data_IF_799865019019
#
_entry.id   IF_799865019019
#
_cell.length_a   1.000
_cell.length_b   1.000
_cell.length_c   1.000
_cell.angle_alpha   90.00
_cell.angle_beta   90.00
_cell.angle_gamma   90.00
#
_symmetry.space_group_name_H-M   'P 1'
#
loop_
_entity.id
_entity.type
_entity.pdbx_description
1 polymer ?
#
# COMPACT_ATOMS: atom_id res chain seq x y z
N UNK A 1 -6.51 -23.92 31.15
CA UNK A 1 -7.66 -25.02 30.46
C UNK A 1 -9.44 -24.60 30.93
N UNK A 2 -9.00 -23.62 31.96
CA UNK A 2 -10.49 -23.23 32.33
C UNK A 2 -11.31 -22.18 31.02
N UNK A 3 -11.01 -22.04 29.82
CA UNK A 3 -11.29 -21.03 28.59
C UNK A 3 -12.73 -22.36 27.72
N UNK A 4 -11.75 -23.47 28.50
CA UNK A 4 -12.66 -24.63 26.92
C UNK A 4 -13.56 -25.02 27.69
N UNK A 5 -13.69 -24.77 29.34
CA UNK A 5 -15.47 -24.86 29.29
C UNK A 5 -16.55 -24.16 29.12
N UNK A 6 -16.14 -22.93 29.70
CA UNK A 6 -16.51 -21.99 29.12
C UNK A 6 -17.52 -21.58 27.86
N UNK A 7 -16.56 -22.07 26.91
CA UNK A 7 -16.91 -21.94 25.41
C UNK A 7 -17.84 -22.80 24.97
N UNK A 8 -17.91 -24.05 25.95
CA UNK A 8 -18.17 -25.36 25.64
C UNK A 8 -19.99 -25.21 26.04
N UNK A 9 -19.99 -24.43 27.43
CA UNK A 9 -21.26 -24.18 27.55
C UNK A 9 -21.93 -23.00 27.00
N UNK A 10 -21.55 -22.26 26.40
CA UNK A 10 -21.70 -20.98 25.36
C UNK A 10 -22.30 -21.95 24.24
N UNK A 11 -21.95 -22.33 23.98
CA UNK A 11 -22.19 -23.44 23.02
C UNK A 11 -23.38 -24.37 22.93
N UNK A 12 -23.50 -24.89 24.28
CA UNK A 12 -25.00 -25.70 24.33
C UNK A 12 -26.01 -24.68 24.80
N UNK A 13 -25.70 -24.24 25.17
CA UNK A 13 -26.87 -22.75 25.32
C UNK A 13 -27.62 -21.97 23.85
N UNK A 14 -26.71 -22.10 23.19
CA UNK A 14 -26.51 -21.37 21.64
C UNK A 14 -27.54 -22.48 21.22
N UNK A 15 -27.11 -23.63 20.75
CA UNK A 15 -27.65 -24.89 20.51
C UNK A 15 -29.16 -24.67 20.47
N UNK A 16 -29.26 -25.18 22.04
CA UNK A 16 -30.46 -24.97 22.89
C UNK A 16 -31.63 -23.96 22.06
N UNK A 17 -30.98 -22.27 21.82
CA UNK A 17 -31.22 -21.68 21.31
C UNK A 17 -31.86 -21.78 19.84
N UNK A 18 -31.36 -22.36 19.51
CA UNK A 18 -31.13 -22.37 17.74
C UNK A 18 -31.72 -23.40 17.34
N UNK A 19 -32.10 -24.99 18.36
CA UNK A 19 -33.90 -25.84 17.96
C UNK A 19 -34.58 -25.34 18.01
N UNK A 20 -34.70 -24.64 19.16
CA UNK A 20 -36.39 -23.48 18.88
C UNK A 20 -36.84 -22.57 18.43
N UNK A 21 -35.50 -21.84 17.30
CA UNK A 21 -35.84 -20.91 16.42
C UNK A 21 -35.82 -21.49 14.70
N UNK A 22 -37.18 -20.72 14.48
CA UNK A 22 -37.71 -20.67 13.37
C UNK A 22 -36.09 -20.32 11.85
N UNK A 23 -36.16 -20.98 11.53
CA UNK A 23 -35.16 -20.16 9.84
C UNK A 23 -35.13 -18.95 9.61
N UNK A 24 -36.34 -18.59 9.36
CA UNK A 24 -36.23 -17.44 8.80
C UNK A 24 -35.81 -16.02 10.25
N UNK A 25 -36.24 -16.62 11.25
CA UNK A 25 -35.62 -15.71 12.49
C UNK A 25 -34.11 -15.67 12.41
N UNK A 26 -33.50 -17.05 12.67
CA UNK A 26 -31.96 -16.97 12.15
C UNK A 26 -31.57 -16.54 11.51
N UNK A 27 -31.82 -16.93 10.37
CA UNK A 27 -31.26 -15.79 9.25
C UNK A 27 -31.29 -14.47 9.19
N UNK A 28 -32.59 -14.11 9.68
CA UNK A 28 -32.17 -12.55 10.27
C UNK A 28 -31.33 -12.38 11.52
N UNK A 29 -31.23 -12.84 12.28
CA UNK A 29 -30.05 -12.93 13.65
C UNK A 29 -28.52 -13.28 12.67
N UNK A 30 -28.41 -14.30 11.94
CA UNK A 30 -26.80 -14.55 11.43
C UNK A 30 -26.54 -13.38 10.45
N UNK A 31 -27.45 -12.38 9.58
CA UNK A 31 -27.59 -11.40 9.17
C UNK A 31 -26.89 -10.37 9.92
N UNK A 32 -27.73 -9.70 10.95
CA UNK A 32 -27.53 -8.85 11.93
C UNK A 32 -25.50 -9.16 12.34
N UNK A 33 -25.52 -10.61 12.81
CA UNK A 33 -24.04 -10.89 13.38
C UNK A 33 -22.88 -10.52 12.04
N UNK A 34 -23.04 -11.29 10.82
CA UNK A 34 -22.17 -10.67 9.74
C UNK A 34 -22.30 -9.09 9.96
N UNK A 35 -22.72 -8.63 9.96
CA UNK A 35 -22.93 -6.79 9.83
C UNK A 35 -22.08 -6.05 11.11
N UNK A 36 -22.43 -6.66 12.36
CA UNK A 36 -21.46 -6.94 13.30
C UNK A 36 -19.95 -7.18 13.40
N UNK A 37 -19.85 -8.27 12.28
CA UNK A 37 -17.96 -9.04 12.68
C UNK A 37 -17.48 -7.99 11.55
N UNK A 38 -18.23 -7.43 10.59
CA UNK A 38 -17.92 -6.69 9.01
C UNK A 38 -17.56 -5.19 9.82
N UNK A 39 -18.28 -4.76 10.47
CA UNK A 39 -17.80 -3.43 11.42
C UNK A 39 -16.96 -3.58 12.18
N UNK A 40 -16.30 -4.40 13.21
CA UNK A 40 -15.67 -4.74 13.43
C UNK A 40 -14.33 -4.99 13.27
N UNK A 41 -14.29 -6.06 12.40
CA UNK A 41 -13.17 -5.88 11.37
C UNK A 41 -12.67 -5.12 10.51
N UNK A 42 -13.54 -4.10 10.20
CA UNK A 42 -13.50 -2.54 9.57
C UNK A 42 -12.80 -1.82 10.53
N UNK A 43 -13.08 -1.81 11.85
CA UNK A 43 -12.79 -1.20 13.20
C UNK A 43 -11.09 -1.36 13.27
N UNK A 44 -10.84 -2.47 13.45
CA UNK A 44 -9.68 -3.21 13.70
C UNK A 44 -9.07 -2.68 11.93
N UNK A 45 -8.95 -2.60 10.86
CA UNK A 45 -8.24 -2.52 10.00
C UNK A 45 -8.11 -0.73 9.86
N UNK A 46 -9.34 -0.03 10.29
CA UNK A 46 -8.99 1.49 10.49
C UNK A 46 -7.73 1.80 11.90
N UNK A 47 -7.92 0.89 12.88
CA UNK A 47 -6.96 0.88 13.55
C UNK A 47 -5.67 0.39 13.40
N UNK A 48 -5.23 0.01 12.41
CA UNK A 48 -3.89 -0.51 11.89
C UNK A 48 -3.70 -1.84 12.83
N UNK A 49 -4.54 -2.78 13.30
CA UNK A 49 -4.24 -4.07 14.12
C UNK A 49 -4.41 -4.87 13.53
N UNK A 50 -3.46 -6.19 13.76
CA UNK A 50 -3.96 -7.75 13.55
C UNK A 50 -4.85 -8.05 14.57
N UNK A 51 -5.20 -9.52 13.89
CA UNK A 51 -6.21 -10.33 14.22
C UNK A 51 -6.37 -10.50 16.21
N UNK A 52 -4.93 -10.45 16.80
CA UNK A 52 -4.42 -10.78 18.34
C UNK A 52 -4.50 -9.37 18.90
N UNK A 53 -4.49 -8.29 17.90
CA UNK A 53 -5.05 -7.09 18.60
C UNK A 53 -3.53 -6.18 18.17
N UNK A 54 -2.65 -6.85 18.10
CA UNK A 54 -0.54 -6.03 17.88
C UNK A 54 -0.92 -5.32 16.58
N UNK A 55 -0.04 -4.03 16.33
CA UNK A 55 -0.17 -3.03 15.94
C UNK A 55 0.43 -3.71 14.41
N UNK A 56 0.34 -2.97 12.99
CA UNK A 56 0.77 -3.44 11.55
C UNK A 56 1.87 -3.07 11.68
N UNK A 57 2.75 -3.78 11.35
CA UNK A 57 4.34 -3.33 10.92
C UNK A 57 4.39 -2.43 10.18
N UNK A 58 5.11 -1.44 10.31
CA UNK A 58 5.44 0.19 9.87
C UNK A 58 6.09 -0.34 7.77
N UNK A 59 5.21 0.36 7.07
CA UNK A 59 5.67 0.30 6.03
C UNK A 59 7.17 0.57 5.57
N UNK A 60 8.43 -0.10 4.88
CA UNK A 60 9.30 0.52 4.61
C UNK A 60 9.01 1.87 3.87
N UNK A 61 9.85 3.01 4.30
CA UNK A 61 10.20 4.23 3.60
C UNK A 61 10.41 4.33 2.34
N UNK A 62 9.68 4.50 1.04
CA UNK A 62 10.07 5.07 -0.03
C UNK A 62 11.09 6.14 -0.14
N UNK A 63 12.38 5.74 -0.29
CA UNK A 63 13.65 7.04 -0.46
C UNK A 63 13.50 7.40 -1.77
N UNK A 64 13.24 8.55 -1.41
CA UNK A 64 13.32 9.64 -3.12
C UNK A 64 14.76 9.61 -3.06
N UNK A 65 15.10 9.86 -4.71
CA UNK A 65 16.61 9.90 -5.10
C UNK A 65 15.94 11.61 -5.61
N UNK A 66 16.93 12.93 -5.12
CA UNK A 66 16.74 13.68 -6.51
C UNK A 66 17.05 13.93 -6.96
N UNK A 67 17.03 14.59 -8.07
CA UNK A 67 17.69 14.83 -9.17
C UNK A 67 19.39 15.38 -9.39
N UNK A 68 20.08 14.49 -10.38
CA UNK A 68 21.47 15.11 -10.42
C UNK A 68 21.18 16.47 -11.59
N UNK A 69 21.93 17.53 -10.74
CA UNK A 69 21.99 19.08 -11.64
C UNK A 69 23.21 19.47 -12.19
N UNK A 70 23.66 19.88 -13.21
CA UNK A 70 24.54 20.39 -13.53
C UNK A 70 24.66 21.79 -14.30
N UNK A 71 25.43 22.53 -14.22
CA UNK A 71 25.55 24.04 -14.87
C UNK A 71 26.63 24.40 -15.35
N UNK A 72 26.56 24.36 -16.24
CA UNK A 72 27.94 24.69 -17.77
C UNK A 72 27.52 26.12 -18.19
N UNK A 73 28.64 26.67 -19.12
CA UNK A 73 28.71 27.46 -19.98
C UNK A 73 28.80 27.15 -21.07
N UNK A 74 28.13 26.91 -22.20
CA UNK A 74 27.61 27.29 -23.51
C UNK A 74 27.30 28.30 -24.39
N UNK A 75 28.25 28.31 -25.33
CA UNK A 75 27.87 29.58 -26.78
C UNK A 75 27.81 31.08 -25.25
N UNK A 76 28.94 30.98 -24.53
CA UNK A 76 28.52 32.05 -23.41
C UNK A 76 27.33 32.10 -22.15
N UNK A 77 26.21 30.99 -22.79
CA UNK A 77 25.49 31.58 -21.84
C UNK A 77 25.46 30.02 -20.71
N UNK A 78 25.23 30.58 -19.46
CA UNK A 78 25.30 29.64 -18.45
C UNK A 78 23.45 28.62 -18.68
N UNK A 79 24.10 27.24 -18.67
CA UNK A 79 22.71 26.57 -18.63
C UNK A 79 22.98 25.68 -17.34
N UNK A 80 21.37 25.21 -17.03
CA UNK A 80 21.12 24.34 -15.73
C UNK A 80 20.77 23.10 -15.97
N UNK A 81 21.13 22.02 -15.85
CA UNK A 81 20.25 20.78 -16.32
C UNK A 81 19.79 19.73 -15.16
N UNK A 82 18.23 19.36 -15.20
CA UNK A 82 18.03 18.39 -13.72
C UNK A 82 18.14 17.17 -14.76
N UNK A 83 18.00 15.94 -13.77
CA UNK A 83 17.68 14.64 -14.53
C UNK A 83 18.86 14.46 -15.64
N UNK A 84 19.72 15.24 -15.81
CA UNK A 84 20.76 15.19 -17.10
C UNK A 84 21.44 13.36 -17.17
N UNK A 85 21.93 12.94 -18.32
CA UNK A 85 22.80 11.67 -18.25
C UNK A 85 23.41 12.12 -19.53
N UNK A 86 24.91 11.09 -19.38
CA UNK A 86 26.00 11.58 -20.63
C UNK A 86 25.24 10.24 -21.29
N UNK A 87 25.62 10.67 -22.54
CA UNK A 87 25.23 9.55 -24.03
C UNK A 87 26.28 9.99 -24.96
N UNK A 88 26.35 9.39 -25.82
CA UNK A 88 27.15 9.59 -27.47
C UNK A 88 25.84 9.67 -28.57
N UNK A 89 26.30 11.26 -28.87
CA UNK A 89 25.57 11.61 -30.44
C UNK A 89 26.37 11.29 -31.13
N UNK A 90 26.18 11.69 -32.52
CA UNK A 90 26.76 11.60 -34.14
C UNK A 90 28.11 12.46 -33.57
N UNK A 91 28.33 13.86 -32.81
CA UNK A 91 29.60 14.40 -33.71
C UNK A 91 30.27 13.86 -31.93
N UNK A 92 29.91 13.03 -31.05
CA UNK A 92 30.79 12.63 -29.83
C UNK A 92 30.21 12.38 -28.57
N UNK A 93 30.31 13.00 -27.67
CA UNK A 93 29.32 12.38 -25.70
C UNK A 93 28.89 13.86 -25.78
N UNK A 94 27.30 13.14 -25.36
CA UNK A 94 26.33 14.50 -24.89
C UNK A 94 26.04 14.07 -23.80
N UNK A 95 25.41 15.51 -23.23
CA UNK A 95 24.63 15.76 -21.87
C UNK A 95 23.17 16.28 -22.21
N UNK A 96 22.02 15.11 -21.75
CA UNK A 96 20.84 15.32 -22.18
C UNK A 96 19.97 15.59 -20.68
N UNK A 97 19.32 16.70 -20.29
CA UNK A 97 18.44 16.81 -19.31
C UNK A 97 17.55 17.73 -19.92
N UNK A 98 16.82 17.90 -18.51
CA UNK A 98 15.71 19.11 -18.53
C UNK A 98 16.64 20.57 -18.04
N UNK A 99 16.22 21.59 -19.08
CA UNK A 99 16.84 22.52 -19.48
C UNK A 99 16.39 23.17 -18.25
N UNK A 100 16.50 24.03 -17.14
CA UNK A 100 15.52 24.62 -16.76
C UNK A 100 15.47 25.90 -17.19
N UNK A 101 16.42 26.99 -18.00
CA UNK A 101 16.51 28.08 -18.33
C UNK A 101 15.33 28.20 -19.63
N UNK A 102 15.02 26.78 -20.18
CA UNK A 102 14.39 26.62 -21.41
C UNK A 102 13.41 25.97 -21.59
N UNK A 103 12.88 25.55 -19.94
CA UNK A 103 11.81 24.44 -19.73
C UNK A 103 11.42 23.43 -20.64
N UNK A 104 12.88 23.27 -21.17
CA UNK A 104 12.62 21.46 -21.87
C UNK A 104 13.78 20.78 -21.98
N UNK A 105 13.75 19.09 -22.31
CA UNK A 105 14.59 18.54 -22.61
C UNK A 105 15.50 18.89 -23.63
N UNK A 106 16.41 18.77 -23.35
CA UNK A 106 17.70 19.26 -24.26
C UNK A 106 18.97 18.78 -24.49
N UNK A 107 19.89 18.40 -25.45
CA UNK A 107 20.78 17.69 -25.73
C UNK A 107 22.09 18.96 -25.81
N UNK A 108 23.54 18.49 -25.20
CA UNK A 108 24.41 19.56 -25.45
C UNK A 108 25.36 18.30 -25.96
N UNK A 109 26.32 19.22 -26.92
CA UNK A 109 27.50 18.07 -26.87
C UNK A 109 28.67 18.80 -26.18
N UNK A 110 29.71 17.84 -25.35
CA UNK A 110 30.27 18.07 -24.17
C UNK A 110 31.24 18.86 -25.00
N UNK A 111 32.01 18.68 -26.28
CA UNK A 111 32.65 19.65 -27.28
C UNK A 111 32.72 21.09 -27.09
N UNK A 112 30.82 21.11 -26.99
CA UNK A 112 30.58 22.34 -27.83
C UNK A 112 30.63 23.04 -25.44
N UNK A 113 30.62 22.63 -24.75
CA UNK A 113 30.40 22.83 -23.54
C UNK A 113 31.88 23.84 -23.21
N UNK A 114 31.88 25.27 -22.71
CA UNK A 114 33.22 25.86 -22.79
C UNK A 114 33.83 25.51 -21.14
N UNK A 115 32.85 25.62 -20.27
CA UNK A 115 33.46 25.29 -18.95
C UNK A 115 32.30 24.65 -17.90
N UNK A 116 32.37 23.69 -17.08
CA UNK A 116 31.43 23.22 -16.53
C UNK A 116 31.51 24.04 -15.09
N UNK A 117 30.18 24.48 -14.89
CA UNK A 117 30.53 25.37 -12.97
C UNK A 117 30.11 24.39 -12.05
N UNK A 118 29.36 23.69 -11.97
CA UNK A 118 29.09 22.88 -11.12
C UNK A 118 28.04 21.62 -11.32
N UNK A 119 28.90 20.45 -10.59
CA UNK A 119 28.05 19.12 -11.28
C UNK A 119 28.05 18.52 -9.71
N UNK A 120 26.31 18.61 -9.81
CA UNK A 120 25.92 17.99 -8.74
C UNK A 120 25.44 16.28 -8.90
N UNK A 121 26.43 15.09 -8.57
CA UNK A 121 26.19 14.05 -8.88
C UNK A 121 25.31 13.38 -7.36
N UNK A 122 24.97 14.41 -6.35
CA UNK A 122 24.38 13.59 -4.78
C UNK A 122 23.31 13.63 -5.27
N UNK A 123 22.84 12.45 -5.45
CA UNK A 123 21.41 11.98 -5.22
C UNK A 123 21.19 11.99 -3.51
N UNK A 124 20.07 13.33 -3.54
CA UNK A 124 19.86 13.25 -2.18
C UNK A 124 18.97 12.58 -1.49
N UNK A 125 18.72 11.82 -0.89
CA UNK A 125 18.19 10.40 -0.39
C UNK A 125 17.15 11.27 0.21
N UNK A 126 16.03 11.49 -0.11
CA UNK A 126 14.84 12.26 0.16
C UNK A 126 13.66 11.53 1.06
N UNK A 127 13.94 11.39 1.80
CA UNK A 127 12.26 10.09 2.77
C UNK A 127 11.21 11.10 2.88
N UNK A 128 10.61 10.44 1.57
CA UNK A 128 8.84 11.10 2.15
C UNK A 128 8.78 10.68 3.55
N UNK A 129 7.76 11.39 4.02
CA UNK A 129 6.94 11.50 5.43
C UNK A 129 5.60 11.18 5.28
N UNK A 130 5.58 10.21 4.16
CA UNK A 130 3.90 10.17 3.71
C UNK A 130 3.05 8.78 4.44
N UNK A 131 2.27 9.43 5.76
CA UNK A 131 1.90 8.79 6.64
C UNK A 131 0.37 8.16 5.73
N UNK A 132 0.12 7.56 5.14
CA UNK A 132 -0.78 6.75 4.58
C UNK A 132 -1.07 5.46 5.35
N UNK A 133 -2.47 5.63 5.98
CA UNK A 133 -2.85 4.42 6.77
C UNK A 133 -2.78 3.09 5.89
N UNK A 134 -2.49 2.15 6.24
CA UNK A 134 -2.43 0.84 5.21
C UNK A 134 -3.99 0.59 5.37
N UNK A 135 -4.23 -0.54 4.52
CA UNK A 135 -5.55 -1.16 3.55
C UNK A 135 -6.63 -0.13 3.53
N UNK A 136 -6.42 1.03 3.57
CA UNK A 136 -7.51 1.73 3.59
C UNK A 136 -9.07 1.66 2.59
N UNK A 137 -8.35 0.38 1.43
CA UNK A 137 -9.29 0.52 0.31
C UNK A 137 -9.83 -0.94 0.77
N UNK A 138 -9.11 -1.95 1.62
CA UNK A 138 -9.49 -3.04 1.77
C UNK A 138 -10.28 -3.09 2.60
N UNK A 139 -10.84 -2.42 3.53
CA UNK A 139 -11.76 -1.77 4.50
C UNK A 139 -13.11 -1.63 3.86
N UNK A 140 -12.97 -1.09 2.79
CA UNK A 140 -14.47 -0.50 2.31
C UNK A 140 -14.99 -1.38 1.90
N UNK A 141 -16.51 -1.12 1.91
CA UNK A 141 -17.48 -1.99 1.77
C UNK A 141 -17.77 -3.02 0.43
N UNK A 142 -16.61 -2.47 -0.59
CA UNK A 142 -17.08 -3.34 -1.35
C UNK A 142 -15.93 -4.48 -1.97
N UNK A 143 -15.07 -4.81 -0.80
CA UNK A 143 -14.21 -5.57 -0.82
C UNK A 143 -13.92 -6.84 0.69
N UNK A 144 -14.75 -6.14 1.76
CA UNK A 144 -14.97 -6.85 2.39
C UNK A 144 -16.80 -7.02 2.73
N UNK A 145 -16.81 -8.31 2.13
CA UNK A 145 -18.22 -8.84 1.97
C UNK A 145 -18.72 -9.54 3.49
N UNK A 146 -20.06 -9.16 4.22
CA UNK A 146 -21.12 -9.92 4.56
C UNK A 146 -21.82 -10.64 3.93
N UNK A 147 -21.94 -11.99 4.47
CA UNK A 147 -22.58 -13.25 4.01
C UNK A 147 -23.43 -13.64 5.07
N UNK A 148 -24.67 -14.84 4.65
CA UNK A 148 -25.20 -15.31 5.85
C UNK A 148 -26.06 -16.12 5.43
N UNK A 149 -26.15 -16.97 5.90
CA UNK A 149 -27.49 -18.14 5.83
C UNK A 149 -28.15 -18.28 6.84
N UNK A 150 -28.63 -19.24 7.29
CA UNK A 150 -29.87 -19.58 8.17
C UNK A 150 -28.82 -19.67 9.22
N UNK A 151 -27.52 -20.66 9.31
CA UNK A 151 -26.74 -21.10 10.22
C UNK A 151 -25.38 -20.97 10.73
N UNK A 152 -25.42 -19.82 9.39
CA UNK A 152 -23.74 -19.20 9.40
C UNK A 152 -23.85 -17.48 8.98
N UNK A 153 -22.87 -16.91 9.50
CA UNK A 153 -22.82 -15.65 10.00
C UNK A 153 -21.12 -15.66 9.27
N UNK A 154 -20.64 -14.79 8.07
CA UNK A 154 -19.39 -15.10 7.20
C UNK A 154 -19.07 -13.33 7.03
N UNK A 155 -17.99 -12.94 7.44
CA UNK A 155 -17.27 -11.73 6.80
C UNK A 155 -16.11 -11.92 6.29
N UNK A 156 -16.11 -11.58 5.29
CA UNK A 156 -14.18 -12.01 4.52
C UNK A 156 -14.39 -11.61 3.68
N UNK A 157 -13.01 -11.35 2.80
CA UNK A 157 -12.88 -10.75 1.70
C UNK A 157 -12.74 -11.91 0.41
N UNK A 158 -13.30 -12.12 -0.74
CA UNK A 158 -13.04 -12.73 -2.15
C UNK A 158 -11.82 -12.26 -2.97
N UNK A 159 -11.52 -13.47 -3.88
CA UNK A 159 -10.32 -13.08 -4.92
C UNK A 159 -9.10 -12.54 -4.72
N UNK A 160 -8.98 -11.53 -5.32
CA UNK A 160 -7.27 -10.59 -5.09
C UNK A 160 -7.60 -9.74 -3.13
N UNK A 161 -8.79 -9.62 -2.88
CA UNK A 161 -8.76 -8.96 -1.67
C UNK A 161 -8.77 -10.06 -0.44
N UNK A 162 -8.97 -11.15 -0.77
CA UNK A 162 -8.72 -12.53 -0.19
C UNK A 162 -7.04 -12.88 0.01
N UNK A 163 -6.54 -12.71 -0.88
CA UNK A 163 -5.06 -12.93 -1.18
C UNK A 163 -4.26 -12.01 -0.67
N UNK A 164 -4.45 -10.58 -0.36
CA UNK A 164 -3.95 -9.95 -0.05
C UNK A 164 -4.33 -9.57 1.89
N UNK A 165 -5.32 -9.93 1.97
CA UNK A 165 -6.01 -10.37 3.67
C UNK A 165 -4.94 -11.61 4.80
N UNK A 166 -4.81 -12.54 3.72
CA UNK A 166 -4.41 -13.69 4.35
C UNK A 166 -3.18 -13.55 4.64
N UNK A 167 -1.75 -12.94 3.49
CA UNK A 167 -0.74 -12.45 3.55
C UNK A 167 -0.62 -11.17 5.03
N UNK A 168 -2.04 -10.72 5.22
CA UNK A 168 -1.49 -9.49 6.03
C UNK A 168 -2.23 -9.74 7.25
N UNK A 169 -2.64 -10.55 7.68
CA UNK A 169 -3.63 -10.75 9.02
C UNK A 169 -3.13 -11.86 8.93
N UNK A 170 -2.55 -12.58 8.76
CA UNK A 170 -1.58 -14.15 9.13
C UNK A 170 -0.55 -14.47 9.04
N UNK A 171 0.07 -13.76 8.48
CA UNK A 171 1.61 -13.44 8.19
C UNK A 171 2.09 -14.53 7.32
N UNK A 172 0.93 -14.83 6.41
CA UNK A 172 1.39 -15.90 5.34
C UNK A 172 1.80 -15.61 4.41
N UNK A 173 3.16 -15.75 4.25
CA UNK A 173 4.06 -15.26 2.55
C UNK A 173 3.38 -15.67 1.84
N UNK A 174 3.40 -15.46 0.49
CA UNK A 174 2.14 -15.51 -0.62
C UNK A 174 3.09 -17.11 -1.35
N UNK A 175 2.41 -18.25 -0.44
CA UNK A 175 2.72 -19.31 -1.81
C UNK A 175 1.64 -19.81 -2.74
N UNK A 176 2.02 -19.37 -3.74
CA UNK A 176 1.63 -19.87 -4.93
C UNK A 176 1.66 -21.27 -5.04
N UNK A 177 0.67 -21.94 -4.99
CA UNK A 177 0.19 -23.59 -4.76
C UNK A 177 -1.07 -23.55 -5.34
#
# INVERSE_FOLDING_TARGET
MSDNSLFMQLENELNGLLSTTSAAYRRKLTGKLARAIRADQQKRIRSQQNADGSAYEPRKRKVLRAQQQIRFIHHGDVRTLRNWQGSKGRRGKTITGFDEDRGAVRTFYRQDITRFLDINFSSVKRSTKRNVLMFRRLRAARFLHARNTQDSAIAGFQGKAAAIAREHQYGLEGGSE
#
